data_IF_604437913803
#
_entry.id   IF_604437913803
#
_cell.length_a   1.000
_cell.length_b   1.000
_cell.length_c   1.000
_cell.angle_alpha   90.00
_cell.angle_beta   90.00
_cell.angle_gamma   90.00
#
_symmetry.space_group_name_H-M   'P 1'
#
loop_
_entity.id
_entity.type
_entity.pdbx_description
1 polymer ?
#
# COMPACT_ATOMS: atom_id res chain seq x y z
N UNK A 1 31.08 -17.27 -29.95
CA UNK A 1 30.63 -16.44 -28.99
C UNK A 1 29.28 -16.52 -28.53
N UNK A 2 28.34 -17.00 -29.74
CA UNK A 2 27.07 -17.01 -29.73
C UNK A 2 26.10 -18.06 -28.47
N UNK A 3 26.91 -19.35 -28.04
CA UNK A 3 26.61 -20.35 -27.33
C UNK A 3 26.92 -19.88 -25.84
N UNK A 4 27.83 -19.08 -25.79
CA UNK A 4 28.32 -18.19 -24.18
C UNK A 4 27.08 -17.55 -23.63
N UNK A 5 26.25 -16.23 -24.93
CA UNK A 5 25.59 -15.63 -24.55
C UNK A 5 23.87 -16.52 -24.39
N UNK A 6 23.76 -17.81 -25.02
CA UNK A 6 22.86 -18.19 -24.59
C UNK A 6 22.94 -18.87 -23.20
N UNK A 7 23.79 -19.57 -23.03
CA UNK A 7 24.15 -19.65 -21.71
C UNK A 7 23.81 -18.65 -20.55
N UNK A 8 24.54 -17.76 -20.50
CA UNK A 8 24.22 -16.60 -19.49
C UNK A 8 22.92 -16.33 -19.37
N UNK A 9 22.14 -16.10 -20.34
CA UNK A 9 20.55 -15.93 -20.27
C UNK A 9 19.64 -16.92 -19.65
N UNK A 10 20.37 -18.23 -19.86
CA UNK A 10 19.71 -19.06 -19.20
C UNK A 10 20.37 -19.10 -17.66
N UNK A 11 21.34 -18.59 -17.29
CA UNK A 11 21.70 -18.84 -15.88
C UNK A 11 21.01 -17.39 -15.43
N UNK A 12 20.70 -16.53 -15.66
CA UNK A 12 20.17 -14.67 -15.58
C UNK A 12 21.08 -14.24 -15.21
N UNK A 13 22.01 -14.52 -15.61
CA UNK A 13 23.85 -13.27 -15.78
C UNK A 13 23.85 -12.37 -16.31
N UNK A 14 22.75 -12.62 -17.62
CA UNK A 14 22.64 -11.65 -18.86
C UNK A 14 21.12 -11.23 -18.90
N UNK A 15 20.70 -9.95 -18.92
CA UNK A 15 19.37 -9.87 -19.32
C UNK A 15 18.65 -10.20 -20.17
N UNK A 16 17.50 -10.09 -20.48
CA UNK A 16 16.88 -11.07 -21.37
C UNK A 16 16.18 -9.37 -22.12
N UNK A 17 16.14 -9.62 -23.61
CA UNK A 17 15.71 -9.07 -24.79
C UNK A 17 14.62 -9.37 -24.92
N UNK A 18 13.60 -8.41 -25.29
CA UNK A 18 13.94 -6.69 -25.25
C UNK A 18 13.79 -6.51 -23.82
N UNK A 19 14.60 -5.36 -23.57
CA UNK A 19 14.70 -5.66 -22.43
C UNK A 19 13.55 -4.64 -21.31
N UNK A 20 13.01 -5.51 -20.54
CA UNK A 20 11.69 -4.85 -19.43
C UNK A 20 12.65 -4.11 -18.19
N UNK A 21 12.32 -2.74 -17.85
CA UNK A 21 12.63 -2.17 -16.45
C UNK A 21 12.04 -2.85 -15.91
N UNK A 22 10.91 -3.20 -15.78
CA UNK A 22 10.08 -4.20 -14.63
C UNK A 22 10.41 -5.54 -14.75
N UNK A 23 11.61 -6.30 -14.69
CA UNK A 23 12.01 -7.63 -14.89
C UNK A 23 12.41 -8.28 -14.13
N UNK A 24 11.69 -9.04 -12.97
CA UNK A 24 11.74 -9.28 -11.48
C UNK A 24 11.59 -8.75 -10.73
N UNK A 25 10.40 -7.80 -11.07
CA UNK A 25 9.92 -7.31 -10.34
C UNK A 25 8.49 -7.32 -10.14
N UNK A 26 7.77 -7.94 -9.18
CA UNK A 26 6.54 -8.30 -9.47
C UNK A 26 5.84 -7.78 -7.68
N UNK A 27 4.60 -6.83 -8.15
CA UNK A 27 3.95 -6.24 -6.60
C UNK A 27 3.26 -7.19 -6.12
N UNK A 28 3.37 -8.35 -6.17
CA UNK A 28 2.73 -9.29 -5.39
C UNK A 28 1.51 -9.97 -6.22
N UNK A 29 1.38 -10.00 -7.35
CA UNK A 29 0.31 -9.98 -8.34
C UNK A 29 -0.72 -8.31 -8.15
N UNK A 30 -0.63 -7.81 -7.77
CA UNK A 30 -1.62 -6.79 -7.10
C UNK A 30 -1.56 -5.99 -8.29
N UNK A 31 -3.34 -5.61 -8.54
CA UNK A 31 -3.95 -5.39 -9.71
C UNK A 31 -4.28 -3.13 -9.09
N UNK A 32 -4.60 -2.89 -10.00
CA UNK A 32 -4.50 -0.82 -10.19
C UNK A 32 -5.16 -0.90 -8.83
N UNK A 33 -6.61 -1.50 -8.95
CA UNK A 33 -7.37 -1.06 -8.20
C UNK A 33 -7.24 -1.46 -6.47
N UNK A 34 -6.48 -2.07 -6.05
CA UNK A 34 -5.63 -2.43 -5.00
C UNK A 34 -5.34 -1.21 -4.35
N UNK A 35 -3.94 -0.42 -5.19
CA UNK A 35 -3.02 0.75 -4.78
C UNK A 35 -4.11 2.05 -4.93
N UNK A 36 -5.04 1.55 -5.71
CA UNK A 36 -6.30 3.01 -5.84
C UNK A 36 -7.31 3.34 -4.77
N UNK A 37 -7.91 2.40 -4.61
CA UNK A 37 -9.45 2.18 -3.91
C UNK A 37 -8.92 1.55 -2.50
N UNK A 38 -8.44 2.20 -1.57
CA UNK A 38 -8.16 2.00 -0.15
C UNK A 38 -9.59 2.30 0.69
N UNK A 39 -10.46 2.58 0.24
CA UNK A 39 -11.57 2.56 1.26
C UNK A 39 -12.28 1.73 1.70
N UNK A 40 -12.06 0.53 1.21
CA UNK A 40 -12.05 -1.08 1.71
C UNK A 40 -11.85 -1.00 3.05
N UNK A 41 -10.38 -0.52 3.40
CA UNK A 41 -9.69 -0.78 5.00
C UNK A 41 -10.22 0.66 5.64
N UNK A 42 -11.22 1.68 5.70
CA UNK A 42 -11.49 2.09 6.55
C UNK A 42 -12.76 1.98 6.93
N UNK A 43 -13.69 0.36 6.81
CA UNK A 43 -14.82 0.60 7.33
C UNK A 43 -14.49 0.27 8.99
N UNK A 44 -13.24 -0.18 9.55
CA UNK A 44 -13.37 0.22 11.00
C UNK A 44 -12.66 1.53 11.22
N UNK A 45 -13.20 2.61 11.11
CA UNK A 45 -13.55 4.10 11.59
C UNK A 45 -14.83 4.73 11.03
N UNK A 46 -14.88 5.75 12.16
CA UNK A 46 -16.28 6.79 12.02
C UNK A 46 -16.08 6.46 10.70
N UNK A 47 -17.78 6.67 10.57
CA UNK A 47 -18.55 6.84 8.93
C UNK A 47 -17.86 8.75 8.81
N UNK A 48 -18.46 9.34 9.66
CA UNK A 48 -18.22 10.89 9.71
C UNK A 48 -17.24 11.51 10.96
N UNK A 49 -17.19 12.59 10.58
CA UNK A 49 -16.25 13.49 11.41
C UNK A 49 -14.75 13.69 11.16
N UNK A 50 -14.46 14.13 11.90
CA UNK A 50 -12.56 14.59 12.22
C UNK A 50 -11.49 13.46 11.49
N UNK A 51 -11.84 12.05 12.39
CA UNK A 51 -11.37 11.25 11.86
C UNK A 51 -11.34 10.91 10.63
N UNK A 52 -12.51 10.25 10.15
CA UNK A 52 -12.89 10.48 8.76
C UNK A 52 -12.27 11.01 7.33
N UNK A 53 -12.38 12.25 8.20
CA UNK A 53 -11.62 13.30 6.63
C UNK A 53 -10.00 13.07 6.87
N UNK A 54 -9.60 12.82 7.91
CA UNK A 54 -8.07 12.60 8.29
C UNK A 54 -7.70 11.64 7.20
N UNK A 55 -8.55 10.68 7.60
CA UNK A 55 -8.12 9.17 7.37
C UNK A 55 -7.83 8.98 5.28
N UNK A 56 -9.41 9.95 4.96
CA UNK A 56 -9.40 10.27 3.72
C UNK A 56 -8.32 10.63 2.91
N UNK A 57 -7.66 11.85 3.74
CA UNK A 57 -6.52 12.21 3.21
C UNK A 57 -5.49 11.32 2.96
N UNK A 58 -5.12 10.33 4.38
CA UNK A 58 -4.13 9.77 4.34
C UNK A 58 -4.14 8.62 2.95
N UNK A 59 -5.39 7.88 2.61
CA UNK A 59 -5.58 6.85 1.82
C UNK A 59 -5.57 7.62 0.29
N UNK A 60 -6.16 9.03 0.44
CA UNK A 60 -5.76 9.74 -0.55
C UNK A 60 -3.82 9.77 -1.07
N UNK A 61 -3.39 10.05 -0.11
CA UNK A 61 -2.07 10.42 -0.25
C UNK A 61 -1.32 8.64 -0.92
N UNK A 62 -2.03 7.59 0.44
CA UNK A 62 -1.50 6.70 -0.15
C UNK A 62 -1.56 5.82 -1.90
N UNK A 63 -2.93 6.25 -2.21
CA UNK A 63 -3.05 5.86 -3.42
C UNK A 63 -2.21 6.69 -4.75
N UNK A 64 -1.64 7.62 -3.99
CA UNK A 64 -0.23 8.49 -5.22
C UNK A 64 0.54 8.19 -4.96
N UNK A 65 1.03 7.22 -4.10
CA UNK A 65 2.31 6.51 -3.87
C UNK A 65 2.67 5.39 -4.48
N UNK A 66 3.55 4.96 -5.51
CA UNK A 66 4.10 4.12 -6.71
C UNK A 66 4.90 3.29 -5.76
N UNK A 67 5.43 3.60 -4.72
CA UNK A 67 6.87 3.36 -4.26
C UNK A 67 6.76 2.17 -2.83
N UNK A 68 4.99 2.56 -2.60
CA UNK A 68 4.77 1.46 -1.49
C UNK A 68 3.44 0.13 -2.13
N UNK A 69 3.63 -1.47 -2.04
CA UNK A 69 2.89 -1.85 -2.10
C UNK A 69 1.60 -1.97 -1.37
N UNK A 70 0.81 -2.82 -2.02
CA UNK A 70 -0.17 -2.82 -1.28
C UNK A 70 -1.00 -3.58 0.62
N UNK A 71 0.31 -3.71 0.60
CA UNK A 71 0.89 -4.62 1.85
C UNK A 71 0.92 -3.60 2.56
N UNK A 72 2.03 -2.92 2.62
CA UNK A 72 2.48 -1.83 3.20
C UNK A 72 1.56 -0.74 3.55
N UNK A 73 0.49 0.21 2.33
CA UNK A 73 -0.31 0.92 2.32
C UNK A 73 -1.69 0.26 3.76
N UNK A 74 -1.96 -0.74 3.59
CA UNK A 74 -2.88 -1.81 4.46
C UNK A 74 -2.44 -1.54 5.96
N UNK A 75 -1.12 -1.75 6.03
CA UNK A 75 -0.27 -1.81 7.64
C UNK A 75 -0.25 -0.59 8.03
N UNK A 76 -0.19 0.94 6.99
CA UNK A 76 0.08 2.00 7.44
C UNK A 76 -1.61 2.23 8.18
N UNK A 77 -2.28 1.76 7.53
CA UNK A 77 -4.01 1.84 7.65
C UNK A 77 -4.38 1.51 9.21
N UNK A 78 -3.75 0.61 9.22
CA UNK A 78 -4.35 -0.48 10.29
C UNK A 78 -3.25 -0.08 11.77
N UNK A 79 -1.77 0.77 11.47
CA UNK A 79 -1.29 1.86 12.54
C UNK A 79 -2.20 2.49 13.27
N UNK A 80 -3.09 3.48 12.34
CA UNK A 80 -3.75 4.69 12.62
C UNK A 80 -5.00 3.96 13.68
N UNK A 81 -5.78 2.95 13.05
CA UNK A 81 -6.70 2.06 13.83
C UNK A 81 -6.13 2.00 15.22
N UNK A 82 -4.94 1.23 15.40
CA UNK A 82 -4.73 0.60 16.87
C UNK A 82 -3.89 2.10 17.33
N UNK A 83 -3.73 3.53 16.73
CA UNK A 83 -3.45 4.62 17.31
C UNK A 83 -4.62 4.94 18.21
N UNK A 84 -5.91 5.18 17.26
CA UNK A 84 -7.10 5.61 17.74
C UNK A 84 -7.25 4.44 18.55
N UNK A 85 -7.64 3.84 18.78
CA UNK A 85 -8.09 3.03 19.88
C UNK A 85 -7.01 3.14 20.88
N UNK A 86 -6.00 2.72 21.49
CA UNK A 86 -5.01 3.37 22.17
C UNK A 86 -5.39 4.58 22.88
N UNK A 87 -5.75 6.06 21.75
CA UNK A 87 -6.21 7.30 22.54
C UNK A 87 -7.85 7.47 22.53
N UNK A 88 -8.28 5.92 22.84
CA UNK A 88 -10.11 6.52 23.13
C UNK A 88 -10.67 7.60 24.42
N UNK A 89 -9.40 7.73 25.19
CA UNK A 89 -9.81 8.47 26.42
C UNK A 89 -9.72 9.77 26.12
N UNK A 90 -8.97 10.17 25.22
CA UNK A 90 -8.69 11.73 24.45
C UNK A 90 -9.58 12.12 23.31
N UNK A 91 -9.84 10.84 22.59
CA UNK A 91 -11.02 11.32 21.44
C UNK A 91 -12.27 11.93 22.63
N UNK A 92 -12.87 11.12 23.35
CA UNK A 92 -13.82 11.01 24.10
C UNK A 92 -14.09 12.58 24.85
N UNK A 93 -12.77 13.28 25.65
CA UNK A 93 -12.31 14.67 25.78
C UNK A 93 -12.60 15.56 24.91
N UNK A 94 -12.12 15.30 23.58
CA UNK A 94 -12.56 15.83 22.21
C UNK A 94 -14.10 15.72 21.77
N UNK A 95 -14.77 14.91 22.50
CA UNK A 95 -16.59 14.71 22.06
C UNK A 95 -16.29 13.78 20.84
N UNK A 96 -15.21 13.39 20.34
CA UNK A 96 -15.03 12.05 19.13
C UNK A 96 -15.52 10.60 20.09
N UNK A 97 -16.56 9.76 18.88
CA UNK A 97 -16.66 8.45 18.84
C UNK A 97 -15.97 7.66 18.48
N UNK A 98 -14.93 6.49 18.63
CA UNK A 98 -14.56 6.17 17.90
C UNK A 98 -14.25 4.32 18.43
N UNK A 99 -15.32 3.83 17.59
CA UNK A 99 -15.58 2.40 18.16
C UNK A 99 -14.80 1.49 17.45
#
# INVERSE_FOLDING_TARGET
MGLRRIQWTKEGKLWEFPINNEAGFDDDGSEFHEHIFLDKYLEGFPKQGPIRHFMELVTCGLSKNPYLSVKQKVEHIEWFRNYFNEKRDILKESNIQFN
#
